data_IF_967821842384
#
_entry.id   IF_967821842384
#
_cell.length_a   1.000
_cell.length_b   1.000
_cell.length_c   1.000
_cell.angle_alpha   90.00
_cell.angle_beta   90.00
_cell.angle_gamma   90.00
#
_symmetry.space_group_name_H-M   'P 1'
#
loop_
_entity.id
_entity.type
_entity.pdbx_description
1 polymer ?
#
# COMPACT_ATOMS: atom_id res chain seq x y z
N UNK A 1 -17.44 1.33 54.02
CA UNK A 1 -17.85 -0.02 54.59
C UNK A 1 -16.23 -0.47 53.47
N UNK A 2 -15.50 -1.74 54.63
CA UNK A 2 -14.67 -1.71 53.55
C UNK A 2 -14.57 -2.75 52.16
N UNK A 3 -15.82 -3.19 52.18
CA UNK A 3 -16.51 -3.56 51.05
C UNK A 3 -16.67 -2.88 49.84
N UNK A 4 -17.42 -1.82 50.51
CA UNK A 4 -17.65 -0.79 49.44
C UNK A 4 -16.42 -0.18 48.61
N UNK A 5 -15.14 0.25 49.77
CA UNK A 5 -13.37 0.77 49.04
C UNK A 5 -13.06 -0.54 48.59
N UNK A 6 -13.10 -1.74 48.87
CA UNK A 6 -12.83 -3.27 47.61
C UNK A 6 -13.58 -3.01 46.22
N UNK A 7 -14.52 -2.54 46.76
CA UNK A 7 -15.12 -2.79 44.81
C UNK A 7 -14.85 -1.28 44.09
N UNK A 8 -14.80 -0.44 45.05
CA UNK A 8 -14.60 1.11 44.07
C UNK A 8 -12.82 1.24 43.41
N UNK A 9 -11.92 0.11 44.49
CA UNK A 9 -10.92 -0.30 43.82
C UNK A 9 -10.81 -1.79 42.22
N UNK A 10 -11.61 -2.45 42.47
CA UNK A 10 -11.96 -3.29 41.96
C UNK A 10 -12.53 -2.70 40.69
N UNK A 11 -13.39 -2.09 40.41
CA UNK A 11 -13.65 -1.00 39.47
C UNK A 11 -12.87 -0.24 38.80
N UNK A 12 -11.88 0.48 39.26
CA UNK A 12 -11.09 1.18 38.95
C UNK A 12 -9.65 0.60 37.97
N UNK A 13 -9.26 -0.78 38.98
CA UNK A 13 -8.40 -1.64 37.95
C UNK A 13 -8.94 -2.13 36.76
N UNK A 14 -10.47 -2.44 36.86
CA UNK A 14 -10.53 -2.84 35.79
C UNK A 14 -11.05 -1.61 35.13
N UNK A 15 -11.25 -0.64 34.92
CA UNK A 15 -11.73 0.54 33.74
C UNK A 15 -9.87 0.71 33.19
N UNK A 16 -9.14 0.34 34.48
CA UNK A 16 -7.55 0.90 33.83
C UNK A 16 -7.24 0.18 32.75
N UNK A 17 -7.60 -1.24 33.31
CA UNK A 17 -7.08 -2.60 32.11
C UNK A 17 -7.61 -2.45 31.07
N UNK A 18 -9.01 -2.08 30.34
CA UNK A 18 -10.02 -2.09 29.61
C UNK A 18 -9.69 -0.73 28.64
N UNK A 19 -8.35 0.04 29.57
CA UNK A 19 -8.56 1.67 28.47
C UNK A 19 -7.12 0.87 28.20
N UNK A 20 -5.97 0.40 28.98
CA UNK A 20 -4.89 0.07 28.44
C UNK A 20 -4.74 -1.08 27.18
N UNK A 21 -6.20 -1.62 27.42
CA UNK A 21 -5.95 -3.36 26.00
C UNK A 21 -6.73 -2.50 24.93
N UNK A 22 -7.40 -1.28 25.03
CA UNK A 22 -7.63 -0.72 23.87
C UNK A 22 -6.98 0.71 23.34
N UNK A 23 -5.67 1.02 24.19
CA UNK A 23 -4.69 1.47 23.77
C UNK A 23 -3.66 0.65 23.09
N UNK A 24 -3.35 -1.03 23.78
CA UNK A 24 -2.37 -1.68 22.86
C UNK A 24 -3.34 -2.33 21.61
N UNK A 25 -4.45 -2.67 21.07
CA UNK A 25 -5.19 -2.67 20.64
C UNK A 25 -5.55 -1.55 18.89
N UNK A 26 -5.77 -0.50 19.27
CA UNK A 26 -4.90 0.65 19.02
C UNK A 26 -3.52 1.06 17.60
N UNK A 27 -2.72 0.30 18.88
CA UNK A 27 -1.29 0.63 18.44
C UNK A 27 -1.30 -0.44 17.64
N UNK A 28 -1.44 -2.06 17.87
CA UNK A 28 -1.16 -3.10 17.15
C UNK A 28 -1.90 -2.56 15.61
N UNK A 29 -3.33 -2.06 15.52
CA UNK A 29 -3.46 -2.07 14.33
C UNK A 29 -3.22 -0.57 13.19
N UNK A 30 -2.37 0.20 13.97
CA UNK A 30 -1.53 1.25 13.45
C UNK A 30 -0.21 0.76 13.18
N UNK A 31 0.38 -0.27 13.41
CA UNK A 31 1.43 -1.09 13.54
C UNK A 31 1.13 -2.20 12.06
N UNK A 32 -0.07 -2.59 12.34
CA UNK A 32 -0.68 -3.52 11.13
C UNK A 32 -0.96 -3.00 10.03
N UNK A 33 -1.36 -1.54 9.41
CA UNK A 33 -1.29 -0.80 8.57
C UNK A 33 -0.19 -0.36 8.34
N UNK A 34 0.73 0.32 8.85
CA UNK A 34 2.19 0.27 8.64
C UNK A 34 2.93 -0.26 7.98
N UNK A 35 2.60 -1.87 8.36
CA UNK A 35 3.46 -2.92 8.11
C UNK A 35 2.87 -3.59 6.58
N UNK A 36 1.71 -2.97 6.37
CA UNK A 36 1.26 -3.65 5.48
C UNK A 36 0.52 -4.75 5.54
N UNK A 37 0.61 -5.37 6.37
CA UNK A 37 -0.61 -6.48 7.21
C UNK A 37 -1.72 -6.77 7.41
N UNK A 38 -2.15 -5.27 7.21
CA UNK A 38 -4.07 -4.65 7.02
C UNK A 38 -4.02 -4.16 6.11
N UNK A 39 -5.53 -4.55 5.36
CA UNK A 39 -5.71 -3.55 4.45
C UNK A 39 -6.09 -2.33 4.94
N UNK A 40 -6.27 -1.46 3.97
CA UNK A 40 -6.45 -0.04 3.77
C UNK A 40 -7.69 0.63 3.48
N UNK A 41 -8.48 2.15 3.33
CA UNK A 41 -9.63 2.68 2.89
C UNK A 41 -9.27 3.93 3.25
N UNK A 42 -9.16 4.52 2.08
CA UNK A 42 -9.37 6.31 1.90
C UNK A 42 -9.12 7.00 0.80
N UNK A 43 -9.51 8.24 1.05
CA UNK A 43 -9.18 9.00 -0.51
C UNK A 43 -7.91 8.47 -0.99
N UNK A 44 -7.97 8.78 -2.51
CA UNK A 44 -7.01 8.36 -3.41
C UNK A 44 -7.14 8.57 -4.83
N UNK A 45 -6.29 7.55 -5.49
CA UNK A 45 -6.19 7.32 -6.96
C UNK A 45 -6.24 6.23 -7.39
N UNK A 46 -6.23 5.79 -8.91
CA UNK A 46 -6.89 4.28 -9.20
C UNK A 46 -5.76 5.08 -10.82
N UNK A 47 -4.71 4.47 -10.67
CA UNK A 47 -3.88 4.92 -11.88
C UNK A 47 -4.08 3.51 -12.85
N UNK A 48 -4.94 3.57 -14.21
CA UNK A 48 -4.44 2.00 -15.30
C UNK A 48 -3.69 2.95 -16.43
N UNK A 49 -2.55 1.72 -16.54
CA UNK A 49 -1.52 2.26 -17.55
C UNK A 49 -1.64 1.22 -18.75
N UNK A 50 -1.94 1.51 -19.44
CA UNK A 50 -2.14 0.46 -20.92
C UNK A 50 -0.69 0.49 -21.77
N UNK A 51 0.29 -0.89 -21.99
CA UNK A 51 1.18 -1.18 -22.10
C UNK A 51 0.75 -2.09 -23.95
N UNK A 52 0.15 -1.48 -24.64
CA UNK A 52 -0.19 -2.55 -25.66
C UNK A 52 1.17 -3.33 -26.68
N UNK A 53 2.43 -2.67 -26.30
CA UNK A 53 3.03 -3.12 -27.37
C UNK A 53 4.34 -3.69 -26.14
N UNK A 54 4.05 -3.73 -25.04
CA UNK A 54 4.96 -4.17 -23.98
C UNK A 54 6.39 -3.84 -23.56
N UNK A 55 5.98 -2.31 -23.67
CA UNK A 55 7.00 -1.97 -23.70
C UNK A 55 7.18 -1.25 -22.09
N UNK A 56 6.61 -1.50 -21.41
CA UNK A 56 6.64 -0.74 -19.98
C UNK A 56 7.57 -1.89 -19.15
N UNK A 57 8.73 -1.50 -18.33
CA UNK A 57 9.31 -2.23 -17.84
C UNK A 57 9.18 -1.81 -16.46
N UNK A 58 9.80 -2.76 -15.58
CA UNK A 58 9.91 -2.87 -14.09
C UNK A 58 10.58 -1.34 -13.41
N UNK A 59 11.34 -0.47 -14.48
CA UNK A 59 11.58 0.65 -13.75
C UNK A 59 10.52 1.47 -13.92
N UNK A 60 10.06 1.44 -14.70
CA UNK A 60 8.54 2.41 -14.97
C UNK A 60 7.65 2.25 -13.90
N UNK A 61 7.10 1.02 -13.59
CA UNK A 61 6.32 1.10 -12.37
C UNK A 61 7.43 1.29 -11.08
N UNK A 62 8.65 0.81 -11.14
CA UNK A 62 8.96 1.62 -9.79
C UNK A 62 9.09 3.03 -9.87
N UNK A 63 9.18 3.41 -10.94
CA UNK A 63 9.20 5.23 -11.29
C UNK A 63 7.43 5.63 -10.49
N UNK A 64 6.63 4.88 -10.87
CA UNK A 64 5.43 5.10 -10.35
C UNK A 64 5.18 5.57 -9.25
N UNK A 65 5.40 4.27 -8.68
CA UNK A 65 5.81 4.26 -7.36
C UNK A 65 6.23 5.37 -6.36
N UNK A 66 7.60 5.84 -6.57
CA UNK A 66 8.09 6.44 -6.22
C UNK A 66 7.74 8.04 -6.20
N UNK A 67 6.96 8.34 -7.31
CA UNK A 67 6.12 9.50 -7.17
C UNK A 67 5.15 10.01 -6.68
N UNK A 68 4.35 8.73 -6.71
CA UNK A 68 3.20 8.25 -5.58
C UNK A 68 3.68 8.63 -3.96
N UNK A 69 4.84 8.07 -4.00
CA UNK A 69 5.62 7.91 -2.23
C UNK A 69 5.82 9.48 -1.65
N UNK A 70 6.65 10.28 -3.19
CA UNK A 70 6.84 11.60 -2.85
C UNK A 70 5.52 12.72 -2.85
N UNK A 71 4.55 12.33 -3.47
CA UNK A 71 3.24 12.88 -3.23
C UNK A 71 2.79 12.29 -1.86
N UNK A 72 3.24 11.71 -1.52
CA UNK A 72 2.50 11.37 0.06
C UNK A 72 1.37 10.11 0.14
N UNK A 73 1.65 9.03 -1.03
CA UNK A 73 0.72 8.01 -0.82
C UNK A 73 0.73 7.38 0.55
N UNK A 74 0.11 6.28 1.42
CA UNK A 74 0.31 6.04 2.63
C UNK A 74 0.06 4.33 2.16
N UNK A 75 -0.62 3.84 1.60
CA UNK A 75 -0.57 2.63 0.87
C UNK A 75 -0.82 2.42 -0.88
N UNK A 76 -0.32 1.45 -1.33
CA UNK A 76 -0.40 1.30 -2.46
C UNK A 76 -0.41 0.06 -3.38
N UNK A 77 -0.95 -0.25 -3.68
CA UNK A 77 -1.18 -1.62 -4.25
C UNK A 77 -1.33 -1.69 -6.14
N UNK A 78 -0.53 -2.56 -6.23
CA UNK A 78 -0.49 -3.18 -7.79
C UNK A 78 -1.48 -4.30 -8.36
N UNK A 79 -2.09 -4.11 -9.45
CA UNK A 79 -3.17 -4.97 -9.89
C UNK A 79 -4.22 -6.01 -8.66
N UNK A 80 -4.18 -5.50 -7.45
CA UNK A 80 -5.32 -5.60 -6.95
C UNK A 80 -4.23 -7.55 -6.47
N UNK A 81 -2.93 -7.68 -6.40
CA UNK A 81 -2.22 -8.45 -6.08
C UNK A 81 -1.04 -8.30 -5.00
N UNK A 82 -0.75 -7.14 -5.38
CA UNK A 82 0.97 -7.10 -4.95
C UNK A 82 0.96 -5.73 -3.64
N UNK A 83 0.86 -5.65 -2.52
CA UNK A 83 1.39 -4.86 -1.61
C UNK A 83 1.90 -4.08 -1.52
N UNK A 84 2.36 -2.97 -2.07
CA UNK A 84 3.86 -2.83 -2.21
C UNK A 84 4.35 -1.64 -0.43
N UNK A 85 4.98 -2.19 -0.19
CA UNK A 85 6.08 -1.51 1.19
C UNK A 85 7.71 -1.44 1.13
N UNK A 86 8.06 -1.47 1.53
CA UNK A 86 9.44 -0.52 1.58
C UNK A 86 10.91 -1.69 1.20
N UNK A 87 10.21 -2.97 1.38
CA UNK A 87 11.20 -3.61 0.47
C UNK A 87 10.73 -4.31 -0.49
N UNK A 88 9.54 -3.71 -0.98
CA UNK A 88 9.17 -4.30 -2.39
C UNK A 88 9.69 -3.94 -3.50
N UNK A 89 10.21 -5.30 -3.87
CA UNK A 89 11.46 -4.93 -5.38
C UNK A 89 10.49 -5.53 -6.88
N UNK A 90 10.73 -5.01 -7.65
CA UNK A 90 10.59 -5.09 -9.20
C UNK A 90 11.15 -5.60 -10.13
N UNK A 91 10.90 -6.23 -10.95
CA UNK A 91 11.77 -7.24 -12.17
C UNK A 91 10.97 -7.40 -13.34
N UNK A 92 11.71 -8.22 -14.83
CA UNK A 92 11.42 -8.74 -15.61
C UNK A 92 10.33 -10.28 -15.10
N UNK A 93 9.32 -10.11 -15.60
CA UNK A 93 8.52 -11.94 -15.33
C UNK A 93 9.06 -12.51 -16.71
N UNK A 94 9.32 -14.10 -16.30
CA UNK A 94 9.20 -14.80 -17.20
C UNK A 94 7.71 -14.81 -18.05
N UNK A 95 7.70 -14.39 -18.97
CA UNK A 95 6.43 -15.11 -20.23
C UNK A 95 6.83 -15.40 -21.51
N UNK A 96 6.20 -15.99 -22.26
CA UNK A 96 6.27 -16.90 -23.40
C UNK A 96 5.24 -16.03 -24.28
N UNK A 97 4.53 -15.33 -23.90
CA UNK A 97 3.63 -14.62 -24.73
C UNK A 97 3.23 -13.00 -23.74
N UNK A 98 3.89 -11.91 -23.91
CA UNK A 98 3.59 -10.78 -23.91
C UNK A 98 4.71 -9.95 -22.55
N UNK A 99 4.30 -8.59 -22.00
CA UNK A 99 5.54 -8.03 -20.61
C UNK A 99 4.51 -8.14 -19.96
N UNK A 100 5.01 -9.76 -18.64
CA UNK A 100 4.82 -9.50 -17.68
C UNK A 100 5.69 -8.98 -16.41
N UNK A 101 5.51 -8.54 -15.32
CA UNK A 101 6.58 -7.61 -14.54
C UNK A 101 6.11 -8.75 -13.47
N UNK A 102 6.97 -8.75 -12.43
CA UNK A 102 6.95 -9.37 -11.49
C UNK A 102 7.07 -8.17 -9.91
N UNK A 103 6.42 -7.98 -9.15
CA UNK A 103 6.13 -7.30 -8.01
C UNK A 103 6.71 -8.21 -6.83
N UNK A 104 6.99 -8.02 -5.58
CA UNK A 104 7.49 -9.00 -4.70
C UNK A 104 6.80 -10.06 -5.19
N UNK A 105 7.51 -11.18 -5.85
CA UNK A 105 7.53 -12.78 -6.51
C UNK A 105 6.09 -12.67 -7.12
N UNK A 106 4.51 -11.86 -6.99
CA UNK A 106 3.77 -11.94 -7.46
C UNK A 106 4.04 -11.41 -9.34
N UNK A 107 3.53 -12.22 -10.49
CA UNK A 107 3.39 -11.39 -11.43
C UNK A 107 2.05 -11.12 -11.98
N UNK A 108 2.73 -9.81 -12.08
CA UNK A 108 1.25 -8.79 -13.00
C UNK A 108 1.68 -8.04 -14.64
N UNK A 109 0.64 -7.75 -14.67
CA UNK A 109 0.59 -7.48 -16.42
C UNK A 109 -0.27 -6.36 -17.02
N UNK A 110 -0.18 -5.99 -18.18
CA UNK A 110 -0.95 -4.95 -18.61
C UNK A 110 -2.43 -5.34 -18.88
N UNK A 111 -3.55 -3.90 -18.21
CA UNK A 111 -3.09 -2.95 -17.99
C UNK A 111 -2.67 -3.17 -16.50
N UNK A 112 -1.72 -2.25 -16.11
CA UNK A 112 -1.65 -2.26 -14.69
C UNK A 112 -2.14 -1.00 -14.14
N UNK A 113 -2.84 -1.80 -12.81
CA UNK A 113 -3.35 -0.81 -12.23
C UNK A 113 -2.93 -0.44 -11.22
N UNK A 114 -2.52 0.66 -10.61
CA UNK A 114 -2.14 1.03 -9.13
C UNK A 114 -3.04 1.97 -8.25
N UNK A 115 -3.21 1.25 -7.56
CA UNK A 115 -4.73 1.74 -6.52
C UNK A 115 -3.65 2.25 -5.20
N UNK A 116 -3.78 3.57 -5.10
CA UNK A 116 -3.06 4.45 -3.59
C UNK A 116 -3.89 5.05 -3.36
N UNK A 117 -3.65 5.09 -2.03
CA UNK A 117 -4.28 6.12 -0.92
C UNK A 117 -3.52 7.29 -0.37
N UNK A 118 -4.20 8.61 -0.28
CA UNK A 118 -4.01 9.78 0.26
C UNK A 118 -3.97 11.03 -0.28
N UNK A 119 -3.93 11.79 -0.52
CA UNK A 119 -4.70 13.55 -0.66
C UNK A 119 -4.76 12.97 -2.77
N UNK A 120 -6.09 12.74 -3.32
CA UNK A 120 -6.42 12.59 -4.77
C UNK A 120 -5.86 13.14 -5.30
N UNK A 121 -5.84 15.15 -5.29
CA UNK A 121 -5.55 16.08 -6.07
C UNK A 121 -3.92 15.85 -5.78
N UNK A 122 -2.70 15.88 -5.29
CA UNK A 122 -1.80 15.47 -4.89
C UNK A 122 -1.13 14.23 -5.77
N UNK A 123 -1.94 13.34 -5.49
CA UNK A 123 -1.24 11.99 -6.01
C UNK A 123 -1.68 12.05 -7.49
N UNK A 124 -2.69 12.45 -8.16
CA UNK A 124 -3.35 13.05 -9.17
C UNK A 124 -2.39 13.52 -10.37
N UNK A 125 -1.58 15.22 -9.48
CA UNK A 125 -0.83 15.87 -10.41
C UNK A 125 0.59 15.40 -9.71
N UNK A 126 0.88 14.75 -9.16
CA UNK A 126 2.05 13.90 -9.39
C UNK A 126 2.81 13.05 -10.87
N UNK A 127 1.45 12.22 -10.91
CA UNK A 127 1.63 11.32 -12.01
C UNK A 127 1.39 11.90 -13.58
N UNK A 128 0.43 13.07 -13.10
CA UNK A 128 0.55 14.07 -14.58
C UNK A 128 1.60 15.12 -14.82
N UNK A 129 2.83 15.30 -13.48
CA UNK A 129 3.84 16.53 -13.74
C UNK A 129 4.28 15.97 -15.49
N UNK A 130 4.82 17.39 -15.58
CA UNK A 130 5.47 17.18 -17.48
C UNK A 130 7.49 16.54 -16.96
N UNK A 131 7.41 15.94 -17.70
CA UNK A 131 8.46 14.63 -17.72
C UNK A 131 8.34 13.64 -16.44
N UNK A 132 6.58 13.41 -16.01
CA UNK A 132 6.93 12.37 -15.06
C UNK A 132 6.13 11.18 -15.51
N UNK A 133 5.51 10.39 -15.01
CA UNK A 133 5.12 8.78 -15.29
C UNK A 133 4.22 8.73 -16.66
N UNK A 134 3.32 9.79 -16.48
CA UNK A 134 2.27 9.76 -18.11
C UNK A 134 3.59 10.10 -19.58
N UNK A 135 4.05 10.91 -19.20
CA UNK A 135 5.06 11.06 -20.27
C UNK A 135 6.20 10.35 -20.34
N UNK A 136 6.70 9.44 -19.93
CA UNK A 136 7.47 8.19 -19.39
C UNK A 136 6.39 7.21 -20.78
N UNK A 137 5.17 7.06 -19.75
CA UNK A 137 4.48 5.84 -20.61
C UNK A 137 4.13 5.83 -22.19
N UNK A 138 4.40 7.35 -22.06
CA UNK A 138 3.01 7.74 -23.24
C UNK A 138 4.52 7.53 -24.56
N UNK A 139 5.66 7.96 -24.17
CA UNK A 139 6.88 7.75 -25.25
C UNK A 139 7.51 6.28 -25.45
N UNK A 140 6.83 5.27 -24.45
CA UNK A 140 7.21 4.07 -24.60
C UNK A 140 5.59 3.60 -25.29
N UNK A 141 4.64 4.02 -26.14
CA UNK A 141 3.45 3.74 -26.66
C UNK A 141 2.74 3.63 -26.13
N UNK A 142 2.64 3.39 -24.71
CA UNK A 142 1.43 3.21 -24.15
C UNK A 142 0.57 4.38 -23.34
N UNK A 143 -0.42 4.49 -22.28
CA UNK A 143 -1.16 5.58 -21.66
C UNK A 143 -1.61 5.30 -20.51
N UNK A 144 -1.70 6.62 -19.52
CA UNK A 144 -2.27 6.73 -18.18
C UNK A 144 -3.05 7.45 -18.40
N UNK A 145 -3.91 6.69 -17.68
CA UNK A 145 -5.44 7.42 -17.09
C UNK A 145 -5.64 7.23 -15.27
N UNK A 146 -5.78 8.48 -14.72
CA UNK A 146 -5.77 8.67 -13.39
C UNK A 146 -6.96 8.71 -12.69
N UNK A 147 -7.73 8.13 -12.31
CA UNK A 147 -8.81 8.53 -11.35
C UNK A 147 -9.09 9.02 -10.15
N UNK A 148 -8.88 9.87 -9.95
CA UNK A 148 -9.17 10.43 -8.65
C UNK A 148 -10.20 9.73 -7.57
N UNK A 149 -10.81 9.38 -6.48
CA UNK A 149 -11.78 8.93 -5.73
C UNK A 149 -11.58 9.36 -4.36
N UNK A 150 -12.92 9.58 -3.82
CA UNK A 150 -13.28 9.48 -2.40
C UNK A 150 -12.82 8.44 -1.40
N UNK A 151 -12.77 7.22 -2.21
CA UNK A 151 -12.64 5.98 -1.40
C UNK A 151 -11.71 5.23 -2.48
N UNK A 152 -10.88 4.39 -2.06
CA UNK A 152 -10.00 3.54 -2.29
C UNK A 152 -9.59 2.77 -1.44
N UNK A 153 -9.50 1.40 -1.91
CA UNK A 153 -9.27 0.50 -1.53
C UNK A 153 -8.08 -0.26 -1.42
N UNK A 154 -7.14 -0.64 -0.66
CA UNK A 154 -6.22 -1.69 -0.80
C UNK A 154 -6.06 -2.55 0.10
N UNK A 155 -6.39 -4.06 -0.61
CA UNK A 155 -6.91 -4.90 -0.02
C UNK A 155 -5.45 -6.42 0.23
N UNK A 156 -4.60 -6.00 -1.13
CA UNK A 156 -3.52 -6.74 -0.94
C UNK A 156 -2.54 -6.68 0.47
N UNK A 157 -1.94 -7.55 1.00
CA UNK A 157 -1.19 -7.50 1.89
C UNK A 157 0.33 -7.64 1.59
N UNK A 158 1.23 -7.42 2.54
CA UNK A 158 2.66 -7.63 2.24
C UNK A 158 2.80 -9.24 2.47
N UNK A 159 3.96 -9.47 2.05
CA UNK A 159 4.40 -10.86 2.40
C UNK A 159 4.83 -11.13 3.68
N UNK A 160 4.40 -12.49 4.52
CA UNK A 160 5.31 -12.02 5.92
C UNK A 160 6.60 -12.35 5.97
N UNK A 161 7.17 -11.38 6.57
CA UNK A 161 8.22 -11.59 6.91
C UNK A 161 9.13 -12.65 7.39
N UNK A 162 9.76 -13.26 6.18
CA UNK A 162 10.94 -14.59 6.93
C UNK A 162 11.75 -14.33 8.28
N UNK A 163 11.53 -14.40 9.53
CA UNK A 163 12.09 -14.27 10.85
C UNK A 163 12.77 -15.29 10.77
N UNK A 164 14.45 -15.69 10.87
CA UNK A 164 14.62 -17.06 11.08
C UNK A 164 15.52 -16.47 12.86
N UNK A 165 16.24 -15.41 12.40
CA UNK A 165 16.36 -14.82 14.16
C UNK A 165 16.47 -13.86 14.70
N UNK A 166 15.32 -13.24 14.48
CA UNK A 166 14.64 -11.83 14.85
C UNK A 166 13.28 -12.40 15.23
N UNK A 167 13.06 -12.05 16.89
CA UNK A 167 12.28 -12.29 17.76
C UNK A 167 11.51 -10.97 17.95
N UNK A 168 10.12 -10.76 18.03
CA UNK A 168 9.90 -9.24 18.72
C UNK A 168 10.02 -9.45 20.09
N UNK A 169 10.55 -8.20 20.62
CA UNK A 169 10.44 -8.61 22.04
C UNK A 169 8.69 -7.98 22.84
N UNK A 170 8.32 -9.15 23.30
CA UNK A 170 7.14 -9.05 24.11
C UNK A 170 7.16 -7.58 25.40
#
# INVERSE_FOLDING_TARGET
SELEDTRDELQLSTNQRQVALEQAQRRLDALLLLSGEAGATGTGVVITIQDPDGSVGAVTLLNAVQELRDAGAEAIEINNVARVVAETWFGPGSAATGSALVVDDRTVRAPYVVEAIGASDTLAKAVEFPGGLADEVEALGGSVTVTPLDSVQVQSLAPEPDADFADPTT
#
